data_IF_627120347429
#
_entry.id   IF_627120347429
#
_cell.length_a   1.000
_cell.length_b   1.000
_cell.length_c   1.000
_cell.angle_alpha   90.00
_cell.angle_beta   90.00
_cell.angle_gamma   90.00
#
_symmetry.space_group_name_H-M   'P 1'
#
loop_
_entity.id
_entity.type
_entity.pdbx_description
1 polymer ?
#
# COMPACT_ATOMS: atom_id res chain seq x y z
N UNK A 1 -12.01 13.75 -5.45
CA UNK A 1 -11.14 13.24 -6.10
C UNK A 1 -10.49 12.49 -4.85
N UNK A 2 -9.83 11.48 -4.72
CA UNK A 2 -9.57 10.33 -3.64
C UNK A 2 -8.43 10.17 -3.77
N UNK A 3 -8.04 9.78 -2.32
CA UNK A 3 -6.27 9.59 -2.65
C UNK A 3 -6.46 8.47 -1.35
N UNK A 4 -6.21 7.28 -1.60
CA UNK A 4 -5.77 5.88 -0.75
C UNK A 4 -3.98 5.82 -0.39
N UNK A 5 -4.24 5.64 1.32
CA UNK A 5 -2.94 4.92 1.36
C UNK A 5 -2.65 3.48 1.87
N UNK A 6 -2.18 3.00 1.86
CA UNK A 6 -1.76 1.84 2.76
C UNK A 6 -1.52 1.83 4.07
N UNK A 7 -2.02 0.57 5.41
CA UNK A 7 -1.81 0.51 6.45
C UNK A 7 -0.66 -0.32 7.14
N UNK A 8 1.16 0.22 7.08
CA UNK A 8 2.13 -0.67 7.04
C UNK A 8 2.17 -0.71 8.58
N UNK A 9 1.20 -1.10 9.15
CA UNK A 9 0.91 -1.12 10.85
C UNK A 9 1.79 -1.07 11.38
N UNK A 10 2.57 0.21 11.17
CA UNK A 10 3.57 1.13 12.24
C UNK A 10 3.56 0.75 13.41
N UNK A 11 2.31 0.70 14.25
CA UNK A 11 2.12 0.33 15.78
C UNK A 11 3.00 -1.28 15.95
N UNK A 12 2.88 -2.31 15.27
CA UNK A 12 3.36 -3.51 15.11
C UNK A 12 4.49 -3.37 14.48
N UNK A 13 5.62 -2.33 13.99
CA UNK A 13 6.45 -2.42 13.34
C UNK A 13 7.30 -1.40 14.53
N UNK A 14 7.04 -0.57 15.20
CA UNK A 14 7.28 0.13 16.48
C UNK A 14 7.65 -0.99 17.61
N UNK A 15 6.88 -2.12 17.23
CA UNK A 15 7.74 -3.34 18.53
C UNK A 15 8.46 -4.31 18.29
N UNK A 16 9.23 -3.88 16.95
CA UNK A 16 10.50 -4.78 16.33
C UNK A 16 11.66 -4.27 16.69
N UNK A 17 12.40 -4.96 16.15
CA UNK A 17 13.84 -4.25 15.84
C UNK A 17 14.08 -2.74 14.82
N UNK A 18 13.37 -2.81 14.28
CA UNK A 18 13.19 -1.59 13.15
C UNK A 18 12.45 -0.72 13.88
N UNK A 19 11.74 -0.49 15.07
CA UNK A 19 11.57 0.68 15.51
C UNK A 19 11.98 2.49 15.17
N UNK A 20 13.03 2.20 15.69
CA UNK A 20 14.07 3.44 15.41
C UNK A 20 13.82 3.99 13.75
N UNK A 21 14.30 2.99 12.92
CA UNK A 21 13.57 3.35 11.24
C UNK A 21 12.23 4.14 11.09
N UNK A 22 11.03 3.11 12.04
CA UNK A 22 9.72 3.85 11.79
C UNK A 22 9.28 4.90 12.43
N UNK A 23 10.25 5.16 13.74
CA UNK A 23 9.95 6.18 14.60
C UNK A 23 10.38 7.50 14.01
N UNK A 24 11.12 7.10 13.04
CA UNK A 24 12.43 8.53 12.77
C UNK A 24 11.08 9.11 11.18
N UNK A 25 10.82 8.17 10.14
CA UNK A 25 9.77 7.67 9.17
C UNK A 25 8.86 8.92 9.48
N UNK A 26 8.11 9.04 10.71
CA UNK A 26 7.41 9.65 10.72
C UNK A 26 5.76 9.40 9.85
N UNK A 27 5.64 8.35 9.58
CA UNK A 27 4.43 7.50 8.89
C UNK A 27 2.93 8.24 9.68
N UNK A 28 2.63 8.20 10.78
CA UNK A 28 1.85 8.38 11.70
C UNK A 28 1.71 9.67 11.30
N UNK A 29 2.32 10.87 11.46
CA UNK A 29 2.38 11.94 11.69
C UNK A 29 1.58 12.63 10.28
N UNK A 30 2.66 12.16 8.97
CA UNK A 30 2.32 12.31 7.34
C UNK A 30 1.03 11.84 7.38
N UNK A 31 0.48 10.80 7.86
CA UNK A 31 -1.12 10.21 7.72
C UNK A 31 -2.08 11.21 8.00
N UNK A 32 -1.85 11.80 9.29
CA UNK A 32 -2.40 12.65 9.93
C UNK A 32 -2.74 14.16 9.26
N UNK A 33 -1.67 14.51 8.89
CA UNK A 33 -1.34 15.74 8.40
C UNK A 33 -2.36 15.49 6.53
N UNK A 34 -1.89 14.47 6.07
CA UNK A 34 -2.70 14.26 4.52
C UNK A 34 -3.92 13.97 4.83
N UNK A 35 -4.37 13.40 5.83
CA UNK A 35 -6.24 13.50 6.10
C UNK A 35 -6.60 14.62 5.84
N UNK A 36 -5.76 15.40 6.64
CA UNK A 36 -6.59 16.82 7.62
C UNK A 36 -6.11 17.67 5.90
N UNK A 37 -5.40 18.06 5.01
CA UNK A 37 -5.08 18.63 3.76
C UNK A 37 -6.20 17.84 2.93
N UNK A 38 -6.47 16.69 2.58
CA UNK A 38 -7.76 16.09 1.96
C UNK A 38 -8.97 16.62 2.52
N UNK A 39 -9.39 16.63 3.71
CA UNK A 39 -10.48 17.19 4.11
C UNK A 39 -10.80 18.93 3.92
N UNK A 40 -9.61 19.35 4.29
CA UNK A 40 -9.83 20.88 4.00
C UNK A 40 -9.95 21.26 2.21
N UNK A 41 -9.81 20.39 0.96
CA UNK A 41 -9.46 20.56 -0.64
C UNK A 41 -10.68 19.28 -0.54
N UNK A 42 -11.46 18.94 0.38
CA UNK A 42 -12.88 18.02 -0.29
C UNK A 42 -12.62 16.99 -1.24
N UNK A 43 -11.67 16.38 -0.82
CA UNK A 43 -10.91 15.12 -1.49
C UNK A 43 -11.13 13.91 -0.57
N UNK A 44 -11.54 12.76 -0.90
CA UNK A 44 -11.84 11.62 -0.38
C UNK A 44 -10.19 10.94 0.24
N UNK A 45 -9.98 10.89 1.25
CA UNK A 45 -8.84 10.01 1.96
C UNK A 45 -9.71 9.20 2.40
N UNK A 46 -8.82 7.43 2.19
CA UNK A 46 -9.00 6.06 2.78
C UNK A 46 -7.49 5.83 2.84
N UNK A 47 -7.73 4.62 4.14
CA UNK A 47 -6.91 3.56 4.72
C UNK A 47 -7.02 2.17 4.82
N UNK A 48 -6.23 1.54 3.58
CA UNK A 48 -6.56 0.45 3.40
C UNK A 48 -5.39 -0.78 3.79
N UNK A 49 -5.69 -2.10 4.04
CA UNK A 49 -4.34 -2.72 4.33
C UNK A 49 -3.84 -2.91 2.93
N UNK A 50 -2.36 -2.61 3.55
CA UNK A 50 -1.51 -2.88 2.49
C UNK A 50 -1.13 -4.15 1.93
N UNK A 51 -1.12 -5.28 3.11
CA UNK A 51 -0.89 -7.00 3.06
C UNK A 51 -0.47 -7.14 1.71
N UNK A 52 0.77 -7.56 1.12
CA UNK A 52 0.89 -8.27 -0.38
C UNK A 52 0.64 -7.15 -0.95
N UNK A 53 0.51 -5.84 -1.28
CA UNK A 53 0.54 -4.85 -2.50
C UNK A 53 1.60 -5.16 -2.93
N UNK A 54 3.06 -5.09 -2.57
CA UNK A 54 4.10 -5.19 -3.69
C UNK A 54 4.51 -6.51 -4.34
N UNK A 55 3.41 -7.65 -3.88
CA UNK A 55 3.70 -8.94 -4.13
C UNK A 55 2.80 -9.44 -5.72
N UNK A 56 1.46 -8.62 -5.18
CA UNK A 56 0.55 -9.16 -6.25
C UNK A 56 0.60 -8.17 -7.43
N UNK A 57 0.44 -9.12 -8.82
CA UNK A 57 0.31 -8.21 -9.97
C UNK A 57 -0.45 -7.08 -10.24
N UNK A 58 -0.22 -6.40 -10.41
CA UNK A 58 -1.53 -5.19 -10.35
C UNK A 58 -2.14 -5.50 -11.93
N UNK A 59 -1.97 -6.16 -13.22
CA UNK A 59 -2.03 -6.69 -13.73
C UNK A 59 -3.48 -7.42 -14.25
N UNK A 60 -2.54 -9.08 -13.54
CA UNK A 60 -3.37 -10.09 -13.14
C UNK A 60 -4.09 -10.65 -12.05
N UNK A 61 -3.56 -10.12 -10.69
CA UNK A 61 -3.77 -10.31 -9.46
C UNK A 61 -3.24 -11.43 -8.91
N UNK A 62 -2.29 -12.32 -9.64
CA UNK A 62 -1.72 -13.77 -9.12
C UNK A 62 -0.49 -13.21 -8.62
N UNK A 63 0.08 -13.32 -7.20
CA UNK A 63 1.34 -13.78 -6.43
C UNK A 63 1.96 -14.75 -7.06
N UNK A 64 3.36 -14.62 -7.70
CA UNK A 64 3.69 -15.57 -8.04
C UNK A 64 5.31 -15.89 -7.85
N UNK A 65 6.52 -16.75 -8.19
CA UNK A 65 7.51 -17.39 -7.71
C UNK A 65 8.25 -16.27 -8.13
N UNK A 66 8.45 -15.23 -8.76
CA UNK A 66 8.90 -13.87 -9.48
C UNK A 66 8.49 -12.82 -8.33
N UNK A 67 7.77 -12.86 -7.87
CA UNK A 67 6.96 -11.76 -6.77
C UNK A 67 8.10 -11.20 -5.69
N UNK A 68 8.22 -9.97 -5.51
CA UNK A 68 8.91 -10.00 -4.52
C UNK A 68 8.90 -10.57 -2.79
N UNK A 69 9.39 -11.41 -2.41
CA UNK A 69 9.50 -12.02 -1.08
C UNK A 69 9.93 -11.60 -0.10
N UNK A 70 9.37 -11.88 0.99
CA UNK A 70 10.75 -11.41 3.07
C UNK A 70 11.56 -10.86 2.64
N UNK A 71 12.68 -10.95 3.19
CA UNK A 71 13.81 -9.90 3.35
C UNK A 71 14.63 -9.50 2.36
N UNK A 72 14.92 -10.48 1.36
CA UNK A 72 15.47 -10.46 0.72
C UNK A 72 14.79 -9.69 -0.95
N UNK A 73 13.86 -9.76 -0.96
CA UNK A 73 12.79 -9.30 -2.00
C UNK A 73 12.40 -7.76 -1.90
N UNK A 74 13.29 -6.94 -0.24
CA UNK A 74 12.93 -5.79 -0.32
C UNK A 74 14.07 -5.12 -1.20
N UNK A 75 15.02 -5.25 -1.50
CA UNK A 75 15.86 -4.85 -2.60
C UNK A 75 15.09 -4.77 -3.90
N UNK A 76 14.46 -6.01 -4.56
CA UNK A 76 14.00 -5.85 -6.02
C UNK A 76 13.45 -4.81 -6.31
N UNK A 77 13.59 -3.46 -7.13
CA UNK A 77 12.94 -2.44 -7.85
C UNK A 77 11.94 -2.73 -8.67
N UNK A 78 12.53 -3.88 -9.79
CA UNK A 78 11.87 -4.29 -10.87
C UNK A 78 11.93 -5.79 -10.98
N UNK A 79 10.46 -6.08 -11.36
CA UNK A 79 10.39 -7.69 -11.70
C UNK A 79 8.99 -7.75 -12.81
N UNK A 80 9.56 -8.88 -13.42
CA UNK A 80 8.51 -9.44 -14.38
C UNK A 80 7.52 -10.35 -14.16
N UNK A 81 6.14 -10.36 -14.02
CA UNK A 81 5.30 -11.28 -14.06
C UNK A 81 5.22 -12.49 -14.11
N UNK A 82 5.66 -13.62 -14.13
CA UNK A 82 6.09 -14.89 -14.31
C UNK A 82 4.06 -15.82 -15.37
N UNK A 83 3.56 -14.83 -14.58
CA UNK A 83 1.85 -15.25 -14.91
C UNK A 83 1.46 -14.77 -16.21
N UNK A 84 1.76 -13.16 -16.56
CA UNK A 84 1.01 -12.64 -17.76
C UNK A 84 2.27 -12.06 -18.29
N UNK A 85 3.58 -11.79 -17.74
CA UNK A 85 4.40 -11.15 -18.92
C UNK A 85 4.77 -9.82 -18.37
N UNK A 86 3.93 -9.03 -17.45
CA UNK A 86 3.98 -7.69 -17.30
C UNK A 86 5.10 -7.24 -16.56
N UNK A 87 6.15 -6.70 -16.70
CA UNK A 87 7.41 -5.69 -16.11
C UNK A 87 6.93 -5.04 -15.65
N UNK A 88 7.32 -4.54 -14.02
CA UNK A 88 6.78 -4.20 -12.95
C UNK A 88 7.75 -3.33 -12.38
N UNK A 89 7.54 -2.06 -11.72
CA UNK A 89 8.26 -1.10 -10.97
C UNK A 89 7.55 -1.36 -9.49
N UNK A 90 8.37 -1.94 -9.01
CA UNK A 90 7.29 -2.03 -7.50
C UNK A 90 6.84 -0.98 -6.47
N UNK A 91 7.09 -0.15 -6.84
CA UNK A 91 6.51 0.93 -6.12
C UNK A 91 5.16 1.53 -6.69
N UNK A 92 5.16 1.30 -8.16
CA UNK A 92 4.23 1.46 -9.35
C UNK A 92 2.89 0.64 -9.35
N UNK A 93 3.35 -0.98 -9.03
CA UNK A 93 2.34 -1.45 -8.84
C UNK A 93 2.12 -1.31 -7.39
N UNK A 94 2.89 -1.69 -6.46
CA UNK A 94 1.89 -1.53 -5.30
C UNK A 94 0.63 -0.61 -4.49
N UNK A 95 1.12 1.05 -5.47
CA UNK A 95 0.02 1.69 -5.68
C UNK A 95 -0.95 1.80 -6.38
N UNK A 96 -0.87 0.87 -7.86
CA UNK A 96 -2.25 0.18 -8.84
C UNK A 96 -3.12 -0.42 -7.48
N UNK A 97 -2.63 -1.46 -7.00
CA UNK A 97 -2.72 -2.61 -6.29
C UNK A 97 -3.97 -1.86 -4.76
N UNK A 98 -3.20 -0.61 -4.50
CA UNK A 98 -3.53 -0.19 -3.22
C UNK A 98 -4.71 0.81 -3.44
N UNK A 99 -4.30 1.33 -4.44
CA UNK A 99 -6.04 1.73 -5.47
C UNK A 99 -6.88 1.18 -5.62
N UNK A 100 -6.85 0.01 -6.51
CA UNK A 100 -8.12 -0.96 -6.51
C UNK A 100 -8.67 -1.39 -5.14
N UNK A 101 -7.52 -1.61 -4.04
CA UNK A 101 -8.35 -2.07 -2.99
C UNK A 101 -9.26 -0.72 -2.22
N UNK A 102 -8.56 0.72 -2.65
CA UNK A 102 -9.41 1.88 -2.36
C UNK A 102 -11.19 2.01 -3.07
N UNK A 103 -10.90 1.76 -4.48
CA UNK A 103 -11.94 1.36 -5.15
C UNK A 103 -12.80 0.26 -4.32
N UNK A 104 -12.82 -0.68 -4.69
CA UNK A 104 -13.41 -2.15 -3.92
C UNK A 104 -13.93 -1.89 -2.80
N UNK A 105 -13.53 -1.44 -1.49
CA UNK A 105 -13.60 -0.76 -0.26
C UNK A 105 -15.43 0.42 -0.56
N UNK A 106 -14.76 1.37 -1.75
CA UNK A 106 -15.94 1.87 -1.64
C UNK A 106 -17.14 1.57 -2.63
N UNK A 107 -17.16 0.02 -3.10
CA UNK A 107 -18.15 -0.68 -3.40
C UNK A 107 -19.02 -1.37 -2.70
N UNK A 108 -18.25 -1.33 -1.25
CA UNK A 108 -19.26 -2.22 -0.42
C UNK A 108 -19.49 -0.63 0.74
N UNK A 109 -20.37 -0.51 0.64
CA UNK A 109 -21.30 0.98 1.30
C UNK A 109 -20.69 0.68 2.21
N UNK A 110 -20.90 2.24 2.58
CA UNK A 110 -20.73 2.80 3.99
C UNK A 110 -21.75 2.41 5.25
N UNK A 111 -21.84 1.54 6.11
CA UNK A 111 -22.51 1.48 6.87
C UNK A 111 -22.09 2.30 7.87
N UNK A 112 -22.97 3.11 7.48
CA UNK A 112 -22.92 4.44 9.03
C UNK A 112 -23.75 3.40 10.30
N UNK A 113 -22.85 2.98 11.20
CA UNK A 113 -23.64 3.18 12.82
C UNK A 113 -23.03 4.02 13.57
#
# INVERSE_FOLDING_TARGET
ALIVVGDLSARKLVKTKMAKSVLDTGFSALKTLLKYKCENAGVLFEEVNEAYTTQICSCCGEITSSSPKGRTGLGIREWECVSCGTAHDRDKNSALNILALGHERLAVGITLL
#
